data_IF_493428783938
#
_entry.id   IF_493428783938
#
_cell.length_a   1.000
_cell.length_b   1.000
_cell.length_c   1.000
_cell.angle_alpha   90.00
_cell.angle_beta   90.00
_cell.angle_gamma   90.00
#
_symmetry.space_group_name_H-M   'P 1'
#
loop_
_entity.id
_entity.type
_entity.pdbx_description
1 polymer ?
#
# COMPACT_ATOMS: atom_id res chain seq x y z
N UNK A 1 2.38 37.06 -5.35
CA UNK A 1 3.13 35.87 -4.11
C UNK A 1 1.97 34.57 -4.63
N UNK A 2 2.81 34.27 -5.73
CA UNK A 2 2.57 32.66 -5.94
C UNK A 2 3.24 31.50 -4.82
N UNK A 3 1.96 31.09 -3.63
CA UNK A 3 2.48 30.13 -3.27
C UNK A 3 2.42 28.67 -3.84
N UNK A 4 3.69 28.38 -4.23
CA UNK A 4 4.14 26.92 -4.63
C UNK A 4 3.87 25.91 -3.36
N UNK A 5 2.64 25.86 -3.13
CA UNK A 5 1.96 24.30 -2.34
C UNK A 5 2.79 23.50 -3.38
N UNK A 6 4.04 23.21 -2.88
CA UNK A 6 4.71 21.68 -3.43
C UNK A 6 3.68 20.70 -3.20
N UNK A 7 3.20 20.10 -3.74
CA UNK A 7 2.14 19.09 -3.97
C UNK A 7 2.90 18.00 -2.94
N UNK A 8 2.94 17.58 -1.69
CA UNK A 8 3.51 16.34 -0.75
C UNK A 8 3.51 15.06 -1.45
N UNK A 9 4.21 14.48 -2.56
CA UNK A 9 4.15 12.82 -2.99
C UNK A 9 3.61 12.17 -1.48
N UNK A 10 2.11 11.79 -1.75
CA UNK A 10 1.73 11.03 -0.89
C UNK A 10 1.48 9.83 -1.87
N UNK A 11 1.89 8.76 -1.18
CA UNK A 11 1.00 7.23 -1.22
C UNK A 11 -0.18 7.47 -1.85
N UNK A 12 0.25 6.78 -3.24
CA UNK A 12 -1.61 6.96 -3.65
C UNK A 12 -2.49 5.88 -2.78
N UNK A 13 -3.83 6.14 -2.32
CA UNK A 13 -4.59 5.21 -1.41
C UNK A 13 -5.11 4.06 -2.43
N UNK A 14 -4.92 3.09 -1.63
CA UNK A 14 -5.31 1.85 -1.78
C UNK A 14 -6.39 1.36 -2.62
N UNK A 15 -7.47 2.21 -2.79
CA UNK A 15 -9.05 2.18 -3.54
C UNK A 15 -8.33 2.58 -4.88
N UNK A 16 -7.55 3.70 -4.96
CA UNK A 16 -7.13 4.16 -6.11
C UNK A 16 -5.92 3.28 -6.74
N UNK A 17 -5.06 2.44 -6.03
CA UNK A 17 -4.56 1.21 -6.32
C UNK A 17 -4.86 0.33 -7.03
N UNK A 18 -6.14 -0.37 -5.96
CA UNK A 18 -6.15 -2.07 -6.72
C UNK A 18 -7.79 -1.82 -6.70
N UNK A 19 -8.20 -0.99 -6.79
CA UNK A 19 -9.51 -0.76 -7.15
C UNK A 19 -10.41 -0.74 -5.44
N UNK A 20 -12.05 -0.96 -5.63
CA UNK A 20 -12.80 -0.92 -5.14
C UNK A 20 -13.39 -2.53 -4.33
N UNK A 21 -12.72 -3.08 -5.10
CA UNK A 21 -13.41 -4.59 -4.75
C UNK A 21 -13.59 -4.99 -3.23
N UNK A 22 -12.44 -5.01 -2.84
CA UNK A 22 -11.98 -4.90 -1.18
C UNK A 22 -12.97 -4.49 -0.67
N UNK A 23 -12.97 -3.15 -0.50
CA UNK A 23 -13.87 -2.30 0.50
C UNK A 23 -15.52 -2.64 -0.21
N UNK A 24 -15.99 -3.12 -1.70
CA UNK A 24 -17.09 -2.88 -1.35
C UNK A 24 -17.86 -4.37 -0.93
N UNK A 25 -16.55 -5.74 -0.77
CA UNK A 25 -17.14 -6.66 0.39
C UNK A 25 -16.95 -6.55 1.57
N UNK A 26 -16.58 -5.44 2.21
CA UNK A 26 -17.30 -4.82 3.33
C UNK A 26 -17.85 -3.62 4.04
N UNK A 27 -19.04 -3.75 2.94
CA UNK A 27 -20.09 -3.06 2.63
C UNK A 27 -20.97 -3.71 3.61
N UNK A 28 -21.98 -3.17 4.90
CA UNK A 28 -22.73 -3.91 5.57
C UNK A 28 -24.07 -3.88 4.67
N UNK A 29 -24.15 -3.78 4.06
CA UNK A 29 -25.42 -3.46 3.61
C UNK A 29 -25.50 -3.50 1.29
N UNK A 30 -26.75 -3.65 0.59
CA UNK A 30 -26.81 -3.79 -0.37
C UNK A 30 -26.52 -2.64 -1.41
N UNK A 31 -27.83 -1.30 -0.70
CA UNK A 31 -28.27 -0.27 -1.30
C UNK A 31 -27.29 0.76 -1.90
N UNK A 32 -25.89 0.47 -1.83
CA UNK A 32 -25.11 1.74 -2.61
C UNK A 32 -24.11 0.84 -3.04
N UNK A 33 -23.22 0.90 -3.86
CA UNK A 33 -21.60 0.38 -4.11
C UNK A 33 -20.30 1.59 -3.66
N UNK A 34 -19.48 0.79 -3.70
CA UNK A 34 -18.18 1.71 -3.91
C UNK A 34 -17.92 2.04 -5.99
N UNK A 35 -17.37 3.10 -6.08
CA UNK A 35 -17.46 3.19 -7.34
C UNK A 35 -16.07 4.41 -7.80
N UNK A 36 -15.23 3.74 -8.36
CA UNK A 36 -14.39 5.04 -8.51
C UNK A 36 -14.09 5.37 -9.82
N UNK A 37 -13.87 6.92 -9.98
CA UNK A 37 -13.86 7.39 -11.14
C UNK A 37 -12.41 8.41 -11.35
N UNK A 38 -11.40 8.03 -12.63
CA UNK A 38 -10.40 8.24 -13.04
C UNK A 38 -10.56 9.50 -14.05
N UNK A 39 -9.82 11.33 -13.50
CA UNK A 39 -9.68 11.81 -14.74
C UNK A 39 -9.00 12.29 -14.97
N UNK A 40 -8.43 13.01 -16.41
CA UNK A 40 -7.09 13.36 -16.80
C UNK A 40 -7.58 15.02 -17.14
N UNK A 41 -6.68 15.64 -17.21
CA UNK A 41 -6.55 16.91 -17.91
C UNK A 41 -5.31 18.01 -17.06
N UNK A 42 -5.04 19.26 -17.87
CA UNK A 42 -4.24 20.13 -17.31
C UNK A 42 -4.60 20.81 -15.88
N UNK A 43 -5.43 21.37 -15.90
CA UNK A 43 -6.42 21.92 -14.75
C UNK A 43 -7.17 21.03 -14.08
N UNK A 44 -6.26 21.13 -12.28
CA UNK A 44 -7.43 20.54 -11.42
C UNK A 44 -8.75 21.34 -10.87
N UNK A 45 -8.83 22.27 -10.96
CA UNK A 45 -9.85 23.50 -11.39
C UNK A 45 -10.94 22.90 -11.97
N UNK A 46 -10.68 22.62 -13.25
CA UNK A 46 -11.22 21.99 -14.38
C UNK A 46 -11.62 20.77 -14.16
N UNK A 47 -10.99 20.11 -13.74
CA UNK A 47 -11.83 18.26 -13.53
C UNK A 47 -11.96 18.26 -12.57
N UNK A 48 -12.45 18.96 -11.42
CA UNK A 48 -13.40 19.26 -10.28
C UNK A 48 -14.35 19.79 -10.19
N UNK A 49 -14.81 20.78 -11.46
CA UNK A 49 -15.62 20.95 -12.06
C UNK A 49 -16.75 20.06 -12.71
N UNK A 50 -15.92 19.28 -13.51
CA UNK A 50 -16.65 18.30 -14.62
C UNK A 50 -16.48 16.96 -14.03
N UNK A 51 -15.93 16.69 -12.64
CA UNK A 51 -16.24 15.26 -11.59
C UNK A 51 -17.02 14.51 -12.07
N UNK A 52 -18.23 15.50 -12.03
CA UNK A 52 -19.73 14.76 -11.79
C UNK A 52 -20.00 14.38 -13.02
N UNK A 53 -19.45 14.40 -14.70
CA UNK A 53 -19.96 13.90 -15.67
C UNK A 53 -19.70 12.05 -15.84
N UNK A 54 -18.38 12.04 -15.30
CA UNK A 54 -18.08 10.76 -15.21
C UNK A 54 -18.92 9.57 -14.06
N UNK A 55 -19.59 10.58 -13.16
CA UNK A 55 -20.70 9.62 -12.44
C UNK A 55 -22.10 9.56 -12.83
N UNK A 56 -22.78 10.86 -13.62
CA UNK A 56 -23.39 10.59 -14.61
C UNK A 56 -23.91 9.92 -16.24
N UNK A 57 -22.30 9.22 -16.43
CA UNK A 57 -22.28 8.53 -17.51
C UNK A 57 -22.34 6.54 -16.99
N UNK A 58 -22.21 6.52 -15.72
CA UNK A 58 -21.79 5.10 -14.79
C UNK A 58 -23.83 5.17 -14.75
N UNK A 59 -24.28 6.39 -14.18
CA UNK A 59 -25.70 5.82 -13.92
C UNK A 59 -26.38 5.42 -14.60
N UNK A 60 -26.09 6.26 -16.03
CA UNK A 60 -26.66 6.32 -17.55
C UNK A 60 -26.54 4.88 -18.08
N UNK A 61 -25.18 4.36 -17.44
CA UNK A 61 -25.01 3.14 -18.52
C UNK A 61 -25.69 2.10 -17.66
N UNK A 62 -25.53 2.19 -16.47
CA UNK A 62 -25.82 0.89 -15.50
C UNK A 62 -27.53 0.98 -14.99
N UNK A 63 -28.15 2.33 -15.64
CA UNK A 63 -29.49 2.02 -15.33
C UNK A 63 -30.62 2.24 -16.54
N UNK A 64 -29.96 2.27 -17.62
CA UNK A 64 -30.28 2.30 -18.79
C UNK A 64 -30.94 3.82 -19.28
N UNK A 65 -30.56 4.76 -19.17
CA UNK A 65 -31.07 6.14 -19.10
C UNK A 65 -30.21 6.71 -20.30
N UNK A 66 -30.55 7.94 -20.70
CA UNK A 66 -30.65 9.21 -21.63
C UNK A 66 -29.86 10.33 -20.61
N UNK A 67 -28.53 10.60 -20.49
CA UNK A 67 -27.73 11.63 -20.07
C UNK A 67 -28.39 12.92 -20.61
N UNK A 68 -28.67 12.74 -21.73
CA UNK A 68 -28.95 14.34 -22.35
C UNK A 68 -29.72 15.33 -21.71
N UNK A 69 -30.11 14.74 -20.43
CA UNK A 69 -31.22 16.07 -19.71
C UNK A 69 -30.92 15.48 -18.34
N UNK A 70 -29.81 15.03 -17.94
CA UNK A 70 -29.37 14.63 -16.50
C UNK A 70 -29.12 16.06 -15.84
N UNK A 71 -29.49 16.03 -14.62
CA UNK A 71 -28.90 17.52 -13.40
C UNK A 71 -28.67 16.58 -12.13
N UNK A 72 -27.21 17.52 -12.05
CA UNK A 72 -26.82 17.05 -10.85
C UNK A 72 -26.91 18.00 -9.58
N UNK A 73 -27.40 17.95 -8.79
CA UNK A 73 -27.64 18.78 -7.11
C UNK A 73 -26.91 18.10 -6.39
N UNK A 74 -26.07 18.79 -5.73
CA UNK A 74 -25.20 19.32 -4.55
C UNK A 74 -26.07 19.45 -3.10
N UNK A 75 -26.22 18.07 -2.37
CA UNK A 75 -27.38 18.26 -1.15
C UNK A 75 -26.64 18.67 0.03
N UNK A 76 -25.06 18.73 -0.04
CA UNK A 76 -24.09 19.22 1.45
C UNK A 76 -23.87 20.47 0.71
N UNK A 77 -24.05 21.74 2.11
CA UNK A 77 -23.95 23.63 1.92
C UNK A 77 -22.64 23.04 1.16
N UNK A 78 -22.07 24.07 0.24
CA UNK A 78 -20.67 23.98 0.63
C UNK A 78 -19.91 24.88 1.78
N UNK A 79 -19.24 24.72 2.48
CA UNK A 79 -18.82 24.82 3.38
C UNK A 79 -17.48 25.49 2.86
N UNK A 80 -18.01 27.01 2.88
CA UNK A 80 -16.77 28.01 2.10
C UNK A 80 -15.41 27.76 3.10
N UNK A 81 -14.76 28.04 2.85
CA UNK A 81 -13.51 28.35 3.36
C UNK A 81 -12.86 26.96 4.01
N UNK A 82 -12.02 25.56 3.33
CA UNK A 82 -11.11 25.11 3.19
C UNK A 82 -11.54 23.95 2.19
N UNK A 83 -10.89 24.09 0.91
CA UNK A 83 -10.85 23.05 -0.21
C UNK A 83 -9.73 21.81 0.72
N UNK A 84 -10.13 21.13 1.48
CA UNK A 84 -9.03 19.72 1.66
C UNK A 84 -8.34 19.70 0.82
N UNK A 85 -6.85 19.95 0.83
CA UNK A 85 -6.05 19.93 -0.37
C UNK A 85 -6.17 18.28 -0.56
N UNK A 86 -6.43 18.19 -1.92
CA UNK A 86 -6.14 16.71 -2.37
C UNK A 86 -4.63 16.33 -1.72
N UNK A 87 -4.00 15.12 -1.41
CA UNK A 87 -3.41 14.67 -0.56
C UNK A 87 -2.74 15.06 0.83
N UNK A 88 -3.54 15.61 1.73
CA UNK A 88 -3.13 15.83 2.57
C UNK A 88 -2.49 15.12 3.58
N UNK A 89 -0.99 15.84 3.91
CA UNK A 89 -0.19 14.76 4.88
C UNK A 89 -0.90 14.34 6.28
N UNK A 90 -2.19 14.82 6.83
CA UNK A 90 -2.43 14.32 7.93
C UNK A 90 -3.51 13.31 7.74
N UNK A 91 -4.02 13.38 6.50
CA UNK A 91 -5.24 12.34 5.63
C UNK A 91 -6.31 11.25 6.58
N UNK A 92 -6.91 11.80 8.05
CA UNK A 92 -7.57 11.18 8.82
C UNK A 92 -8.73 11.69 8.50
N UNK A 93 -9.07 12.65 6.93
CA UNK A 93 -10.59 12.98 7.17
C UNK A 93 -10.72 12.59 6.14
N UNK A 94 -11.49 11.88 5.34
CA UNK A 94 -12.78 12.11 4.49
C UNK A 94 -13.38 13.43 4.14
N UNK A 95 -13.29 13.34 2.39
CA UNK A 95 -14.16 14.40 1.52
C UNK A 95 -15.57 13.59 1.51
N UNK A 96 -17.07 14.41 2.57
CA UNK A 96 -18.29 13.98 2.49
C UNK A 96 -18.79 14.88 1.91
N UNK A 97 -19.72 14.87 0.42
CA UNK A 97 -20.61 15.32 -0.52
C UNK A 97 -21.60 14.60 -1.03
N UNK A 98 -22.86 15.07 -0.63
CA UNK A 98 -23.84 14.08 -0.85
C UNK A 98 -23.94 14.83 -2.98
N UNK A 99 -24.50 13.95 -3.32
CA UNK A 99 -25.03 14.29 -4.48
C UNK A 99 -26.44 13.74 -5.00
N UNK A 100 -27.52 13.95 -6.01
CA UNK A 100 -29.09 14.25 -5.97
C UNK A 100 -28.85 13.97 -7.57
N UNK A 101 -28.73 13.33 -8.39
CA UNK A 101 -28.68 12.94 -9.88
C UNK A 101 -29.88 12.57 -10.22
N UNK A 102 -30.62 13.97 -10.99
CA UNK A 102 -31.90 13.48 -11.56
C UNK A 102 -32.07 13.10 -13.49
N UNK A 103 -32.17 12.40 -14.10
CA UNK A 103 -32.33 12.25 -15.32
C UNK A 103 -33.98 12.36 -16.05
N UNK A 104 -34.45 13.74 -16.41
CA UNK A 104 -35.22 13.49 -17.11
C UNK A 104 -35.38 13.20 -18.51
N UNK A 105 -34.86 12.10 -18.81
CA UNK A 105 -35.26 11.50 -20.39
C UNK A 105 -36.32 10.29 -20.09
N UNK A 106 -36.41 9.22 -21.46
CA UNK A 106 -37.57 8.56 -21.58
C UNK A 106 -37.79 7.70 -20.52
N UNK A 107 -36.90 7.63 -19.52
CA UNK A 107 -37.12 6.74 -18.50
C UNK A 107 -36.64 7.90 -17.44
N UNK A 108 -37.51 8.57 -16.58
CA UNK A 108 -37.36 10.02 -14.84
C UNK A 108 -36.54 9.14 -14.67
N UNK A 109 -35.59 9.22 -13.45
CA UNK A 109 -35.23 8.67 -12.25
C UNK A 109 -34.70 9.78 -11.31
N UNK A 110 -34.59 9.95 -9.85
CA UNK A 110 -33.81 9.97 -9.29
C UNK A 110 -32.67 9.48 -8.64
N UNK A 111 -31.14 9.40 -8.25
CA UNK A 111 -29.79 8.48 -8.02
C UNK A 111 -29.33 9.35 -7.20
N UNK A 112 -28.71 8.61 -6.03
CA UNK A 112 -27.74 9.32 -5.13
C UNK A 112 -26.64 8.91 -5.05
N UNK A 113 -25.48 9.45 -4.85
CA UNK A 113 -24.53 9.19 -4.72
C UNK A 113 -23.53 9.97 -3.25
N UNK A 114 -22.77 9.78 -2.80
CA UNK A 114 -21.78 10.39 -2.14
C UNK A 114 -20.49 9.96 -2.40
N UNK A 115 -19.51 11.62 -2.49
CA UNK A 115 -18.18 11.59 -2.64
C UNK A 115 -17.39 11.13 -0.74
N UNK A 116 -16.41 10.43 -0.93
CA UNK A 116 -16.14 10.11 -0.05
C UNK A 116 -14.46 10.41 0.46
N UNK A 117 -13.63 10.23 -1.08
CA UNK A 117 -12.66 10.60 -1.04
C UNK A 117 -11.77 10.98 -2.53
N UNK A 118 -11.24 12.09 -2.21
CA UNK A 118 -10.56 12.16 -3.31
C UNK A 118 -8.74 12.22 -3.39
N UNK A 119 -8.04 12.28 -4.56
CA UNK A 119 -6.78 12.05 -4.74
C UNK A 119 -6.65 12.55 -5.91
N UNK A 120 -5.41 12.78 -6.05
CA UNK A 120 -4.57 13.78 -6.81
C UNK A 120 -3.18 13.16 -7.34
N UNK A 121 -2.46 12.67 -8.54
CA UNK A 121 -1.55 12.79 -9.02
C UNK A 121 -1.25 13.58 -9.88
N UNK A 122 0.23 13.68 -9.91
CA UNK A 122 0.59 15.02 -11.27
C UNK A 122 1.95 14.35 -11.72
N UNK A 123 1.82 14.50 -12.82
CA UNK A 123 2.98 14.02 -14.07
C UNK A 123 3.64 14.90 -14.23
N UNK A 124 4.95 15.25 -14.32
CA UNK A 124 5.64 15.81 -14.91
C UNK A 124 5.98 15.46 -16.55
N UNK A 125 5.66 15.88 -17.39
CA UNK A 125 5.69 16.01 -18.51
C UNK A 125 7.21 16.82 -19.69
N UNK A 126 7.61 16.13 -20.17
CA UNK A 126 8.91 16.86 -21.02
C UNK A 126 9.07 18.03 -21.32
N UNK A 127 8.07 18.99 -21.75
CA UNK A 127 7.72 20.17 -21.68
C UNK A 127 7.68 21.32 -20.56
N UNK A 128 7.68 20.82 -19.37
CA UNK A 128 7.69 21.32 -17.81
C UNK A 128 6.35 21.74 -17.61
N UNK A 129 5.28 20.79 -18.57
CA UNK A 129 4.02 21.06 -17.81
C UNK A 129 3.80 20.04 -17.12
N UNK A 130 2.09 20.00 -16.40
CA UNK A 130 2.09 19.11 -15.48
C UNK A 130 0.64 18.65 -15.95
N UNK A 131 0.79 17.48 -16.09
CA UNK A 131 -0.85 16.73 -16.19
C UNK A 131 -1.41 16.24 -14.74
N UNK A 132 -2.41 16.74 -14.48
CA UNK A 132 -3.31 16.31 -13.07
C UNK A 132 -4.04 14.69 -13.64
N UNK A 133 -3.90 13.97 -12.92
CA UNK A 133 -4.90 12.73 -12.75
C UNK A 133 -5.89 12.67 -11.35
N UNK A 134 -7.13 13.06 -11.79
CA UNK A 134 -7.96 12.85 -10.82
C UNK A 134 -8.34 11.81 -10.27
N UNK A 135 -8.45 11.31 -9.28
CA UNK A 135 -9.16 9.95 -8.49
C UNK A 135 -10.20 10.56 -7.66
N UNK A 136 -11.55 10.16 -7.61
CA UNK A 136 -12.68 10.24 -6.75
C UNK A 136 -13.41 8.52 -7.03
N UNK A 137 -13.79 8.54 -5.64
CA UNK A 137 -14.56 7.18 -4.28
C UNK A 137 -15.48 7.97 -4.03
N UNK A 138 -16.69 7.03 -4.85
CA UNK A 138 -17.99 7.24 -4.83
C UNK A 138 -18.99 5.96 -4.38
N UNK A 139 -19.90 6.49 -3.13
CA UNK A 139 -20.84 5.42 -2.66
C UNK A 139 -21.93 5.98 -3.69
N UNK A 140 -22.87 5.11 -4.46
CA UNK A 140 -23.53 5.34 -6.04
C UNK A 140 -24.68 3.94 -5.41
N UNK A 141 -26.00 4.58 -5.48
CA UNK A 141 -27.16 4.05 -5.15
C UNK A 141 -27.01 2.81 -6.12
N UNK A 142 -27.33 1.21 -5.72
CA UNK A 142 -27.90 0.37 -6.56
C UNK A 142 -29.20 0.21 -6.72
N UNK A 143 -30.14 1.04 -6.37
CA UNK A 143 -31.31 1.28 -6.56
C UNK A 143 -32.32 1.85 -7.35
N UNK A 144 -33.21 1.56 -7.96
CA UNK A 144 -33.78 2.61 -9.11
C UNK A 144 -34.97 2.85 -8.75
N UNK A 145 -35.27 3.27 -7.22
CA UNK A 145 -35.89 3.63 -6.39
C UNK A 145 -36.55 5.08 -5.79
N UNK A 146 -35.46 5.58 -6.35
CA UNK A 146 -35.68 6.92 -6.03
C UNK A 146 -34.99 6.86 -4.72
N UNK A 147 -34.92 6.11 -3.57
CA UNK A 147 -34.62 6.13 -2.29
C UNK A 147 -33.06 6.39 -1.98
N UNK A 148 -33.01 7.40 -1.05
CA UNK A 148 -31.25 7.54 -0.74
C UNK A 148 -30.96 6.27 0.38
N UNK A 149 -29.62 5.84 -0.50
CA UNK A 149 -29.42 4.90 0.32
C UNK A 149 -28.95 4.71 1.52
N UNK A 150 -28.90 3.79 2.09
CA UNK A 150 -27.96 3.52 3.77
C UNK A 150 -26.80 3.61 3.41
N UNK A 151 -25.71 4.75 3.67
CA UNK A 151 -24.54 4.51 3.34
C UNK A 151 -23.83 4.20 4.98
N UNK A 152 -22.71 3.33 4.93
CA UNK A 152 -22.53 3.12 5.95
C UNK A 152 -21.02 4.19 6.43
N UNK A 153 -20.21 4.36 7.32
CA UNK A 153 -19.67 5.12 8.60
C UNK A 153 -18.34 4.79 7.40
N UNK A 154 -17.57 5.47 6.90
CA UNK A 154 -16.14 5.84 6.72
C UNK A 154 -15.32 5.96 7.22
N UNK A 155 -14.44 5.43 7.77
CA UNK A 155 -13.14 5.52 8.37
C UNK A 155 -12.05 5.76 8.07
N UNK A 156 -10.59 6.63 7.89
CA UNK A 156 -9.57 6.22 7.06
C UNK A 156 -8.29 6.17 7.84
N UNK A 157 -7.35 5.44 7.78
CA UNK A 157 -6.58 4.52 8.32
C UNK A 157 -4.87 4.55 7.18
N UNK A 158 -4.17 4.61 7.96
CA UNK A 158 -2.68 4.16 7.57
C UNK A 158 -2.18 3.25 8.29
N UNK A 159 -2.76 2.56 9.39
CA UNK A 159 -2.14 1.93 10.04
C UNK A 159 -2.28 0.15 10.58
N UNK A 160 -3.17 0.12 9.60
CA UNK A 160 -3.61 -1.51 9.46
C UNK A 160 -2.23 -2.39 8.86
N UNK A 161 -1.54 -2.31 9.98
CA UNK A 161 0.22 -2.90 9.93
C UNK A 161 0.00 -4.04 10.22
N UNK A 162 -0.90 -4.75 11.15
CA UNK A 162 -1.06 -6.25 10.95
C UNK A 162 -1.03 -7.49 10.01
N UNK A 163 -1.51 -6.97 8.83
CA UNK A 163 -1.53 -7.78 7.57
C UNK A 163 -0.28 -7.64 6.77
N UNK A 164 0.46 -6.55 7.47
CA UNK A 164 1.57 -5.91 5.99
C UNK A 164 2.85 -7.00 7.29
N UNK A 165 2.51 -6.78 8.28
CA UNK A 165 4.06 -7.42 9.19
C UNK A 165 3.67 -9.14 9.21
N UNK A 166 3.13 -9.65 9.24
CA UNK A 166 2.51 -10.68 9.04
C UNK A 166 3.02 -11.43 8.01
N UNK A 167 2.63 -10.52 6.65
CA UNK A 167 3.54 -11.03 5.31
C UNK A 167 4.86 -10.63 5.09
N UNK A 168 5.91 -9.78 6.23
CA UNK A 168 6.64 -9.54 6.01
C UNK A 168 7.68 -10.92 6.82
N UNK A 169 7.40 -11.80 7.34
CA UNK A 169 7.92 -12.51 7.46
C UNK A 169 8.94 -13.31 6.19
N UNK A 170 8.15 -13.38 5.16
CA UNK A 170 8.67 -13.39 3.88
C UNK A 170 9.34 -12.23 3.55
N UNK A 171 10.33 -12.09 3.63
CA UNK A 171 11.44 -11.07 2.93
C UNK A 171 10.58 -10.35 1.77
N UNK A 172 10.73 -9.11 1.61
CA UNK A 172 9.87 -8.21 0.45
C UNK A 172 8.25 -8.31 0.17
N UNK A 173 7.80 -9.39 0.51
CA UNK A 173 6.19 -9.55 0.63
C UNK A 173 5.53 -8.57 1.16
N UNK A 174 5.42 -8.37 2.05
CA UNK A 174 5.23 -7.01 3.04
C UNK A 174 5.26 -5.63 2.24
N UNK A 175 6.18 -5.65 1.78
CA UNK A 175 6.67 -4.26 0.81
C UNK A 175 5.74 -4.21 -0.52
N UNK A 176 6.05 -5.32 -1.37
CA UNK A 176 4.82 -5.58 -2.78
C UNK A 176 3.40 -5.38 -2.55
N UNK A 177 3.30 -6.06 -0.74
CA UNK A 177 1.78 -5.90 -0.69
C UNK A 177 1.12 -4.41 -0.27
N UNK A 178 2.32 -3.58 -0.01
CA UNK A 178 1.83 -2.28 0.10
C UNK A 178 1.98 -1.54 -1.14
N UNK A 179 2.36 -2.04 -2.38
CA UNK A 179 2.61 -1.37 -3.84
C UNK A 179 4.26 -0.66 -3.46
N UNK A 180 5.37 -0.82 -2.43
CA UNK A 180 6.61 -0.37 -2.55
C UNK A 180 7.47 -1.59 -3.69
N UNK A 181 7.17 -1.86 -4.72
CA UNK A 181 7.68 -2.93 -5.21
C UNK A 181 8.72 -2.47 -5.46
N UNK A 182 9.76 -1.37 -5.60
CA UNK A 182 10.98 -0.95 -5.33
C UNK A 182 11.78 -1.55 -4.26
N UNK A 183 11.24 -1.46 -3.47
CA UNK A 183 11.73 -1.79 -1.86
C UNK A 183 11.62 -3.28 -1.93
N UNK A 184 10.42 -3.95 -2.68
CA UNK A 184 10.33 -5.04 -2.40
C UNK A 184 12.01 -6.16 -2.98
N UNK A 185 11.78 -5.43 -4.34
CA UNK A 185 13.10 -5.90 -5.40
C UNK A 185 14.38 -6.08 -4.91
N UNK A 186 14.41 -4.66 -4.17
CA UNK A 186 16.11 -4.40 -3.19
C UNK A 186 16.11 -5.11 -2.54
N UNK A 187 14.63 -5.42 -1.40
CA UNK A 187 14.89 -6.98 -0.48
C UNK A 187 15.67 -7.91 -0.67
N UNK A 188 14.84 -8.25 -1.98
CA UNK A 188 14.81 -9.86 -2.76
C UNK A 188 16.30 -9.92 -3.42
N UNK A 189 17.19 -8.70 -3.74
CA UNK A 189 18.31 -8.91 -4.68
C UNK A 189 18.83 -8.86 -3.29
N UNK A 190 18.99 -7.94 -2.31
CA UNK A 190 19.90 -8.11 -1.76
C UNK A 190 20.27 -9.23 -0.66
N UNK A 191 18.95 -10.11 -0.26
CA UNK A 191 18.87 -11.35 0.18
C UNK A 191 19.37 -12.54 -0.99
N UNK A 192 19.38 -12.52 -2.05
CA UNK A 192 19.45 -13.23 -3.07
C UNK A 192 21.13 -13.38 -3.49
N UNK A 193 21.44 -12.02 -3.28
CA UNK A 193 23.06 -11.87 -3.21
C UNK A 193 23.49 -12.81 -2.29
N UNK A 194 23.50 -12.10 -0.89
CA UNK A 194 24.19 -12.44 0.40
C UNK A 194 23.64 -14.43 0.42
N UNK A 195 22.85 -14.42 -0.48
CA UNK A 195 22.84 -16.24 0.10
C UNK A 195 23.78 -16.45 -1.04
N UNK A 196 23.67 -16.29 -2.37
CA UNK A 196 24.74 -16.67 -3.34
C UNK A 196 26.15 -16.47 -2.98
N UNK A 197 26.56 -15.02 -2.23
CA UNK A 197 27.74 -15.01 -2.09
C UNK A 197 28.03 -15.84 -0.78
N UNK A 198 27.41 -16.63 -0.02
CA UNK A 198 27.34 -17.50 1.07
C UNK A 198 27.55 -19.23 0.46
N UNK A 199 27.00 -19.12 -0.99
CA UNK A 199 27.25 -20.62 -1.72
C UNK A 199 28.36 -21.12 -2.33
N UNK A 200 28.92 -19.62 -2.64
CA UNK A 200 30.04 -19.27 -3.57
C UNK A 200 31.41 -19.26 -2.28
N UNK A 201 31.01 -19.03 -0.87
CA UNK A 201 31.56 -18.93 -0.28
C UNK A 201 32.14 -20.41 0.57
N UNK A 202 31.11 -20.68 0.55
CA UNK A 202 31.01 -22.32 1.24
C UNK A 202 31.66 -23.06 0.28
N UNK A 203 31.80 -23.26 -1.10
CA UNK A 203 31.90 -23.98 -1.79
C UNK A 203 33.63 -23.88 -1.88
N UNK A 204 34.55 -22.40 -2.10
CA UNK A 204 35.61 -21.74 -1.94
C UNK A 204 36.68 -22.78 -0.74
N UNK A 205 35.39 -22.23 0.28
CA UNK A 205 36.10 -22.77 1.34
C UNK A 205 36.48 -24.48 1.53
N UNK A 206 35.23 -25.04 1.05
CA UNK A 206 35.06 -27.07 1.24
C UNK A 206 36.37 -27.08 -0.02
N UNK A 207 36.66 -26.53 -1.20
CA UNK A 207 37.84 -27.14 -2.48
C UNK A 207 38.80 -26.93 -1.18
N UNK A 208 39.09 -25.86 -0.89
CA UNK A 208 40.43 -25.51 -0.01
C UNK A 208 40.80 -26.36 1.23
N UNK A 209 39.62 -26.72 1.84
CA UNK A 209 39.62 -27.70 3.33
C UNK A 209 40.13 -29.20 2.84
N UNK A 210 39.51 -29.76 1.28
CA UNK A 210 39.92 -30.69 0.54
C UNK A 210 41.48 -30.66 0.72
N UNK A 211 41.61 -29.99 -0.30
CA UNK A 211 43.43 -29.72 -0.69
C UNK A 211 43.96 -29.12 0.51
N UNK A 212 43.82 -29.01 1.88
CA UNK A 212 44.61 -29.05 3.27
C UNK A 212 44.44 -30.13 2.95
N UNK A 213 43.40 -30.88 3.66
CA UNK A 213 43.44 -31.97 3.91
C UNK A 213 44.91 -33.56 3.40
N UNK A 214 44.61 -33.02 1.79
CA UNK A 214 45.55 -33.87 1.03
C UNK A 214 46.91 -33.52 1.02
N UNK A 215 47.30 -31.99 1.33
CA UNK A 215 48.81 -31.71 1.57
C UNK A 215 49.14 -32.35 3.64
N UNK A 216 48.06 -32.66 4.12
CA UNK A 216 48.59 -33.17 5.52
C UNK A 216 48.67 -34.76 5.32
N UNK A 217 48.14 -35.30 4.17
CA UNK A 217 48.58 -36.61 3.82
C UNK A 217 49.87 -36.78 3.42
N UNK A 218 50.31 -35.66 2.58
CA UNK A 218 51.24 -35.88 2.04
C UNK A 218 52.99 -35.06 2.64
N UNK A 219 52.43 -35.01 3.61
CA UNK A 219 53.66 -34.55 4.32
C UNK A 219 54.18 -32.49 4.28
N UNK A 220 53.51 -32.13 3.48
CA UNK A 220 54.15 -30.84 3.06
C UNK A 220 53.08 -29.67 3.82
N UNK A 221 53.99 -29.49 5.11
CA UNK A 221 53.45 -28.79 5.87
C UNK A 221 52.99 -27.04 5.72
N UNK A 222 54.04 -26.58 4.60
CA UNK A 222 54.33 -25.29 3.84
C UNK A 222 52.87 -25.25 2.94
N UNK A 223 52.16 -25.93 2.63
CA UNK A 223 51.22 -25.99 1.63
C UNK A 223 50.21 -25.70 2.94
N UNK A 224 50.05 -27.13 3.46
CA UNK A 224 49.05 -27.21 4.47
C UNK A 224 48.64 -26.02 5.22
N UNK A 225 49.80 -25.40 6.09
CA UNK A 225 49.36 -24.19 6.93
C UNK A 225 48.79 -22.68 5.81
N UNK A 226 49.35 -22.64 4.56
CA UNK A 226 48.68 -21.77 3.46
C UNK A 226 47.24 -22.14 3.11
N UNK A 227 46.88 -23.53 2.76
CA UNK A 227 45.43 -23.86 2.66
C UNK A 227 44.73 -23.55 3.97
N UNK A 228 45.05 -23.94 4.60
CA UNK A 228 44.46 -23.81 5.60
C UNK A 228 43.66 -22.12 6.31
N UNK A 229 44.83 -21.47 6.18
CA UNK A 229 44.59 -19.66 6.39
C UNK A 229 43.37 -19.44 5.52
N UNK A 230 43.76 -19.41 4.53
CA UNK A 230 42.80 -19.34 2.82
C UNK A 230 41.45 -20.15 3.28
N UNK A 231 41.56 -21.48 4.05
CA UNK A 231 39.56 -22.29 4.25
C UNK A 231 39.06 -21.63 5.34
N UNK A 232 40.44 -20.77 6.27
CA UNK A 232 39.58 -19.97 7.35
C UNK A 232 38.80 -18.58 6.64
N UNK A 233 40.43 -18.28 5.74
CA UNK A 233 39.49 -16.37 5.24
C UNK A 233 38.03 -16.82 4.49
N UNK A 234 38.03 -17.72 3.60
CA UNK A 234 36.56 -17.99 2.93
C UNK A 234 35.17 -18.22 4.22
N UNK A 235 35.47 -19.34 4.97
CA UNK A 235 34.58 -19.02 6.47
C UNK A 235 34.20 -17.87 7.04
N UNK A 236 35.08 -17.05 7.17
CA UNK A 236 34.94 -15.41 7.81
C UNK A 236 33.93 -14.64 6.56
N UNK A 237 34.50 -15.07 5.17
CA UNK A 237 33.42 -14.28 4.39
C UNK A 237 32.18 -14.67 4.26
N UNK A 238 31.60 -16.70 4.10
CA UNK A 238 30.86 -16.88 4.38
C UNK A 238 29.18 -16.10 5.39
N UNK A 239 30.50 -16.15 6.79
CA UNK A 239 29.81 -15.49 8.15
C UNK A 239 29.44 -14.28 7.68
N UNK A 240 30.08 -13.23 6.87
CA UNK A 240 29.43 -11.94 6.86
C UNK A 240 28.17 -11.69 5.80
N UNK A 241 28.49 -13.25 5.18
CA UNK A 241 27.34 -13.07 3.81
C UNK A 241 25.86 -12.84 4.61
N UNK A 242 26.41 -14.17 5.87
CA UNK A 242 24.59 -14.56 6.44
C UNK A 242 24.71 -13.75 7.27
N UNK A 243 25.70 -13.25 7.86
CA UNK A 243 25.23 -11.69 8.66
C UNK A 243 24.52 -11.01 8.03
N UNK A 244 24.91 -10.49 6.92
CA UNK A 244 24.28 -9.45 5.91
C UNK A 244 23.10 -9.90 5.45
N UNK A 245 22.76 -10.98 5.07
CA UNK A 245 21.31 -11.93 5.17
C UNK A 245 20.16 -11.34 6.45
N UNK A 246 21.17 -11.99 7.11
CA UNK A 246 20.10 -11.82 9.01
C UNK A 246 19.66 -10.30 9.05
N UNK A 247 20.89 -8.98 8.51
CA UNK A 247 20.34 -7.82 8.44
C UNK A 247 19.36 -7.51 7.98
N UNK A 248 19.73 -7.39 6.48
CA UNK A 248 18.50 -7.57 4.94
C UNK A 248 17.05 -8.12 5.89
N UNK A 249 16.96 -9.04 6.35
CA UNK A 249 15.81 -9.66 7.01
C UNK A 249 15.24 -8.68 8.15
N UNK A 250 15.99 -8.49 9.22
CA UNK A 250 15.57 -7.90 10.11
C UNK A 250 15.29 -6.31 10.20
N UNK A 251 16.35 -5.34 9.12
CA UNK A 251 15.14 -4.16 8.27
C UNK A 251 14.33 -4.66 7.74
N UNK A 252 13.92 -5.81 7.16
CA UNK A 252 12.30 -5.75 6.30
C UNK A 252 11.37 -5.71 7.38
N UNK A 253 11.66 -6.21 8.43
CA UNK A 253 10.54 -6.51 9.66
C UNK A 253 10.36 -5.25 10.23
N UNK A 254 11.47 -4.52 10.62
CA UNK A 254 11.03 -3.42 11.16
C UNK A 254 10.73 -2.05 10.72
N UNK A 255 11.08 -1.99 8.98
CA UNK A 255 10.61 -1.40 8.13
C UNK A 255 8.94 -2.03 7.97
N UNK A 256 8.65 -2.99 7.94
CA UNK A 256 7.38 -3.40 7.85
C UNK A 256 6.16 -2.82 8.97
N UNK A 257 7.00 -2.98 10.23
CA UNK A 257 6.30 -2.32 11.36
C UNK A 257 5.98 -1.45 12.11
N UNK A 258 7.45 -0.26 11.11
CA UNK A 258 7.10 1.42 11.21
C UNK A 258 6.37 1.82 9.81
N UNK A 259 6.82 1.36 8.74
CA UNK A 259 6.18 2.27 7.71
C UNK A 259 5.07 2.48 7.50
N UNK A 260 4.00 3.51 7.56
CA UNK A 260 2.59 3.18 7.44
C UNK A 260 2.25 3.00 5.73
N UNK A 261 1.78 2.35 5.79
CA UNK A 261 0.64 1.91 4.65
C UNK A 261 0.39 3.12 3.52
N UNK A 262 -0.33 2.91 2.17
CA UNK A 262 -0.89 3.79 1.27
C UNK A 262 -2.48 3.49 2.40
N UNK A 263 -3.01 5.00 2.37
CA UNK A 263 -4.33 5.37 2.84
C UNK A 263 -5.26 4.16 2.57
N UNK A 264 -6.23 3.94 3.57
CA UNK A 264 -7.12 2.98 3.12
C UNK A 264 -8.90 3.17 3.69
N UNK A 265 -9.93 2.86 3.28
CA UNK A 265 -11.14 3.52 4.02
C UNK A 265 -11.62 2.02 4.69
N UNK A 266 -11.66 2.18 5.67
CA UNK A 266 -12.45 0.89 6.66
C UNK A 266 -13.80 1.36 6.71
N UNK A 267 -14.74 0.26 6.06
CA UNK A 267 -16.55 0.77 6.00
C UNK A 267 -16.84 0.11 7.57
N UNK A 268 -17.31 1.11 8.26
CA UNK A 268 -18.24 0.72 9.75
C UNK A 268 -19.67 0.66 9.57
N UNK A 269 -20.28 -0.54 10.41
CA UNK A 269 -21.74 -0.61 10.36
C UNK A 269 -21.97 0.80 11.28
N UNK A 270 -23.39 1.83 10.97
CA UNK A 270 -23.59 2.59 12.36
C UNK A 270 -23.84 1.66 13.46
N UNK A 271 -22.98 2.04 14.59
CA UNK A 271 -23.62 1.25 15.53
C UNK A 271 -22.47 0.03 16.29
N UNK A 272 -21.37 -0.41 15.41
CA UNK A 272 -21.08 -1.44 16.32
C UNK A 272 -19.90 -1.40 17.14
N UNK A 273 -19.46 -1.95 17.89
CA UNK A 273 -18.15 -1.95 19.12
C UNK A 273 -17.04 -2.36 18.60
N UNK A 274 -16.15 -1.61 18.13
CA UNK A 274 -14.28 -1.91 17.61
C UNK A 274 -13.87 -2.91 18.32
N UNK A 275 -13.18 -3.83 17.34
CA UNK A 275 -12.33 -4.74 18.07
C UNK A 275 -11.29 -4.91 16.86
N UNK A 276 -9.91 -4.62 17.43
CA UNK A 276 -8.54 -4.48 16.69
C UNK A 276 -7.59 -5.35 17.39
N UNK A 277 -7.05 -5.87 16.05
CA UNK A 277 -6.14 -7.01 16.25
C UNK A 277 -4.43 -6.20 16.13
N UNK A 278 -3.83 -6.13 17.16
CA UNK A 278 -2.25 -5.94 16.61
C UNK A 278 -1.64 -6.36 16.95
N UNK A 279 -0.34 -6.40 15.53
CA UNK A 279 0.93 -7.31 15.55
C UNK A 279 1.81 -6.64 15.65
N UNK A 280 2.96 -6.93 16.19
CA UNK A 280 4.51 -6.19 16.48
C UNK A 280 5.48 -7.24 17.14
N UNK A 281 6.82 -7.04 15.96
CA UNK A 281 7.51 -7.73 16.55
C UNK A 281 8.15 -7.71 17.94
N UNK A 282 8.71 -9.00 18.41
CA UNK A 282 9.02 -8.77 20.04
C UNK A 282 10.88 -9.05 20.01
N UNK A 283 11.33 -9.15 20.93
CA UNK A 283 12.59 -9.77 21.31
C UNK A 283 12.30 -10.71 21.75
N UNK A 284 12.76 -12.16 22.19
CA UNK A 284 12.40 -13.05 23.31
C UNK A 284 14.45 -13.58 23.64
N UNK A 285 14.78 -12.68 24.48
CA UNK A 285 15.72 -13.42 25.28
C UNK A 285 15.36 -13.37 26.73
N UNK A 286 15.89 -15.13 27.20
CA UNK A 286 15.94 -16.14 28.07
C UNK A 286 17.70 -15.42 28.80
N UNK A 287 17.94 -14.63 30.11
CA UNK A 287 18.87 -14.31 30.88
C UNK A 287 19.81 -15.63 30.87
N UNK A 288 18.50 -16.55 30.81
CA UNK A 288 19.83 -17.75 31.73
C UNK A 288 20.21 -18.68 30.25
N UNK A 289 19.68 -18.48 29.17
CA UNK A 289 20.08 -19.47 27.85
C UNK A 289 21.22 -18.86 27.06
N UNK A 290 21.83 -20.34 26.36
CA UNK A 290 23.33 -19.90 25.89
C UNK A 290 22.82 -19.12 24.77
N UNK A 291 21.46 -19.76 24.07
CA UNK A 291 20.78 -19.57 22.93
C UNK A 291 21.07 -17.87 22.10
N UNK A 292 21.66 -17.56 21.47
CA UNK A 292 21.07 -16.11 20.69
C UNK A 292 19.90 -15.53 20.93
N UNK A 293 19.62 -14.31 21.18
CA UNK A 293 18.14 -13.81 21.11
C UNK A 293 16.93 -14.36 20.19
N UNK A 294 15.82 -14.71 19.74
CA UNK A 294 15.25 -14.67 19.19
C UNK A 294 14.50 -13.62 18.87
N UNK A 295 13.78 -13.42 17.70
CA UNK A 295 13.19 -12.39 17.28
C UNK A 295 11.43 -12.87 16.72
N UNK A 296 10.48 -12.48 17.88
CA UNK A 296 9.67 -13.15 17.77
C UNK A 296 7.98 -12.22 17.93
N UNK A 297 7.25 -12.78 17.23
CA UNK A 297 5.79 -11.97 17.21
C UNK A 297 4.72 -11.55 18.19
N UNK A 298 4.24 -10.75 18.76
CA UNK A 298 3.29 -10.84 19.65
C UNK A 298 1.94 -10.31 18.66
N UNK A 299 0.65 -10.80 19.58
CA UNK A 299 -0.59 -10.34 18.97
C UNK A 299 -1.20 -10.09 19.92
N UNK A 300 -1.71 -9.10 19.87
CA UNK A 300 -2.73 -8.17 20.50
C UNK A 300 -4.15 -8.21 20.01
N UNK A 301 -5.06 -8.99 21.19
CA UNK A 301 -6.57 -8.77 20.61
C UNK A 301 -7.55 -7.55 21.59
#
# INVERSE_FOLDING_TARGET
>A
MLTTLGAISQDKPRWAIKGVSDINSERTNRTYSFVKFETFGGDLAALRNESTRPLVEYLSSTFGLSDDNASVEQLTPDASAERALPNDPKANTGITRDYKVTFAGPKPGTYYARLIDEYVSFDDNVDETYDYTLYQLFEVTNREDGVMPDYDGCDFTRSRNGGAMLRSIIPGLGQYYKGQNVKAYCIWGGEAVCIAAALICEKRRSDYAADRNRFLAEGDMVSWDSYRSKSQSWRVFRNIAIGGAIGVYAYNLLDAALSKGPRQVVVRKSGSSDMSLAVAPTFISDPSSTLAPALGIAVNF
#
